data_IF_868212963434
#
_entry.id   IF_868212963434
#
_cell.length_a   1.000
_cell.length_b   1.000
_cell.length_c   1.000
_cell.angle_alpha   90.00
_cell.angle_beta   90.00
_cell.angle_gamma   90.00
#
_symmetry.space_group_name_H-M   'P 1'
#
loop_
_entity.id
_entity.type
_entity.pdbx_description
1 polymer ?
#
# COMPACT_ATOMS: atom_id res chain seq x y z
N UNK A 1 -4.47 -16.94 -20.33
CA UNK A 1 -4.25 -17.93 -19.00
C UNK A 1 -3.77 -16.07 -18.17
N UNK A 2 -4.75 -15.12 -17.57
CA UNK A 2 -4.63 -13.89 -16.69
C UNK A 2 -3.38 -14.31 -16.03
N UNK A 3 -2.33 -14.12 -16.07
CA UNK A 3 -1.36 -14.05 -14.95
C UNK A 3 -1.88 -14.11 -13.46
N UNK A 4 -1.62 -14.88 -12.80
CA UNK A 4 -1.39 -14.55 -11.18
C UNK A 4 -1.58 -12.75 -10.71
N UNK A 5 -2.42 -12.16 -10.34
CA UNK A 5 -2.30 -10.83 -9.78
C UNK A 5 -0.95 -10.80 -9.09
N UNK A 6 -0.83 -11.48 -8.37
CA UNK A 6 0.64 -11.55 -7.28
C UNK A 6 2.38 -11.34 -8.12
N UNK A 7 2.09 -12.04 -9.02
CA UNK A 7 2.98 -12.44 -10.26
C UNK A 7 3.30 -10.98 -11.13
N UNK A 8 2.01 -10.25 -11.73
CA UNK A 8 1.92 -9.09 -11.89
C UNK A 8 2.49 -8.17 -10.77
N UNK A 9 1.79 -7.58 -9.41
CA UNK A 9 2.60 -7.06 -8.68
C UNK A 9 3.99 -7.22 -8.79
N UNK A 10 4.68 -8.24 -8.35
CA UNK A 10 5.54 -8.53 -8.27
C UNK A 10 6.91 -8.24 -9.32
N UNK A 11 6.53 -8.37 -10.61
CA UNK A 11 6.88 -7.67 -12.08
C UNK A 11 6.51 -5.94 -12.09
N UNK A 12 6.08 -5.46 -10.73
CA UNK A 12 5.58 -3.98 -10.75
C UNK A 12 4.49 -3.32 -11.81
N UNK A 13 3.66 -4.26 -11.69
CA UNK A 13 2.40 -3.55 -12.57
C UNK A 13 1.67 -3.41 -11.57
N UNK A 14 1.67 -1.81 -11.48
CA UNK A 14 0.57 -1.07 -10.47
C UNK A 14 -0.40 -1.36 -10.69
N UNK A 15 -1.28 -1.37 -11.60
CA UNK A 15 -2.71 -2.02 -11.52
C UNK A 15 -3.09 -3.19 -11.27
N UNK A 16 -2.38 -4.17 -10.56
CA UNK A 16 -2.32 -5.01 -10.35
C UNK A 16 -2.65 -5.23 -8.26
N UNK A 17 -1.89 -4.11 -8.12
CA UNK A 17 -1.85 -3.93 -6.67
C UNK A 17 -3.46 -3.32 -6.28
N UNK A 18 -4.33 -2.51 -6.76
CA UNK A 18 -5.57 -2.27 -6.88
C UNK A 18 -6.75 -3.25 -6.87
N UNK A 19 -6.70 -4.27 -7.89
CA UNK A 19 -7.01 -5.31 -8.06
C UNK A 19 -6.80 -6.42 -6.92
N UNK A 20 -5.90 -6.88 -6.37
CA UNK A 20 -5.53 -7.64 -5.30
C UNK A 20 -5.96 -7.23 -3.87
N UNK A 21 -6.00 -5.88 -3.69
CA UNK A 21 -6.65 -5.32 -2.45
C UNK A 21 -7.77 -5.66 -2.58
N UNK A 22 -8.79 -4.83 -3.51
CA UNK A 22 -9.93 -5.39 -4.13
C UNK A 22 -10.16 -6.69 -3.37
N UNK A 23 -9.18 -7.83 -3.90
CA UNK A 23 -9.70 -8.93 -3.68
C UNK A 23 -9.91 -9.96 -2.24
N UNK A 24 -8.50 -8.85 -1.34
CA UNK A 24 -8.54 -9.51 -0.30
C UNK A 24 -9.62 -8.65 0.78
N UNK A 25 -10.31 -7.47 0.59
CA UNK A 25 -10.91 -6.91 1.24
C UNK A 25 -12.18 -7.63 0.85
N UNK A 26 -12.49 -8.66 -0.32
CA UNK A 26 -13.89 -9.41 0.26
C UNK A 26 -13.61 -10.70 -0.07
N UNK A 27 -12.14 -10.95 0.68
CA UNK A 27 -12.26 -12.31 1.27
C UNK A 27 -12.31 -13.30 0.15
N UNK A 28 -11.52 -12.85 -1.11
CA UNK A 28 -11.69 -13.47 -2.21
C UNK A 28 -10.37 -14.65 -2.43
N UNK A 29 -10.90 -16.00 -2.52
CA UNK A 29 -9.68 -16.89 -1.86
C UNK A 29 -8.58 -16.79 -3.03
N UNK A 30 -9.03 -16.16 -4.28
CA UNK A 30 -7.47 -15.69 -5.22
C UNK A 30 -6.64 -14.88 -4.32
N UNK A 31 -7.25 -13.63 -3.54
CA UNK A 31 -6.69 -12.76 -3.01
C UNK A 31 -5.85 -13.38 -1.53
N UNK A 32 -6.52 -13.71 -1.22
CA UNK A 32 -5.86 -14.30 0.14
C UNK A 32 -5.00 -15.17 -0.14
N UNK A 33 -5.21 -16.40 -1.38
CA UNK A 33 -3.66 -17.27 -1.58
C UNK A 33 -2.70 -16.58 -2.18
N UNK A 34 -2.85 -15.45 -2.40
CA UNK A 34 -1.82 -14.32 -3.07
C UNK A 34 -1.32 -13.46 -2.15
N UNK A 35 -2.10 -12.96 -0.63
CA UNK A 35 -1.63 -12.50 0.12
C UNK A 35 -0.51 -13.26 0.98
N UNK A 36 -1.46 -14.93 1.25
CA UNK A 36 -0.53 -15.47 1.92
C UNK A 36 1.37 -15.91 1.34
N UNK A 37 1.17 -15.93 -0.20
CA UNK A 37 2.38 -16.17 -0.71
C UNK A 37 3.71 -14.88 -0.23
N UNK A 38 2.83 -13.64 -0.51
CA UNK A 38 3.18 -12.54 -0.46
C UNK A 38 4.04 -11.97 0.73
N UNK A 39 3.65 -12.96 1.55
CA UNK A 39 3.84 -12.33 2.64
C UNK A 39 5.17 -12.35 3.34
N UNK A 40 5.99 -13.56 2.77
CA UNK A 40 7.34 -14.01 2.93
C UNK A 40 8.25 -12.78 1.98
N UNK A 41 7.24 -11.72 1.47
CA UNK A 41 8.23 -10.83 1.52
C UNK A 41 8.27 -9.60 1.77
N UNK A 42 7.45 -9.14 2.85
CA UNK A 42 6.64 -8.05 3.26
C UNK A 42 8.25 -7.93 4.45
N UNK A 43 7.73 -6.69 5.46
CA UNK A 43 8.96 -6.66 6.60
C UNK A 43 10.19 -5.28 6.62
N UNK A 44 10.15 -4.91 5.01
CA UNK A 44 11.29 -4.46 4.58
C UNK A 44 11.07 -3.36 4.17
N UNK A 45 9.85 -2.86 4.57
CA UNK A 45 10.07 -1.49 4.63
C UNK A 45 9.41 -0.73 6.35
N UNK A 46 10.30 0.45 6.17
CA UNK A 46 10.11 1.85 7.03
C UNK A 46 8.82 2.11 7.01
N UNK A 47 8.05 1.99 8.40
CA UNK A 47 6.54 2.06 8.67
C UNK A 47 6.42 3.53 9.52
N UNK A 48 6.15 4.88 9.42
CA UNK A 48 5.79 6.01 10.34
C UNK A 48 4.17 6.13 10.65
N UNK A 49 3.97 6.12 11.60
CA UNK A 49 2.37 6.74 11.85
C UNK A 49 2.42 8.30 12.06
N UNK A 50 1.32 8.67 11.35
CA UNK A 50 1.24 10.23 11.49
C UNK A 50 -0.15 10.28 12.05
N UNK A 51 -0.34 11.01 12.88
CA UNK A 51 -1.73 11.62 13.78
C UNK A 51 -1.29 13.20 14.46
N UNK A 52 -2.71 13.40 14.59
CA UNK A 52 -3.05 14.65 15.08
C UNK A 52 -4.47 15.18 14.70
N UNK A 53 -4.79 16.08 15.69
CA UNK A 53 -6.33 16.98 15.40
C UNK A 53 -6.60 17.42 13.75
N UNK A 54 -7.80 17.41 13.32
CA UNK A 54 -8.59 18.12 12.70
C UNK A 54 -7.90 19.51 12.17
N UNK A 55 -7.45 19.87 11.68
CA UNK A 55 -6.87 21.09 10.69
C UNK A 55 -5.06 21.09 11.39
N UNK A 56 -4.74 20.47 11.79
CA UNK A 56 -3.25 20.19 12.23
C UNK A 56 -2.28 20.31 11.37
N UNK A 57 -2.79 20.25 9.96
CA UNK A 57 -2.35 20.32 8.59
C UNK A 57 -1.22 18.92 8.25
N UNK A 58 -1.39 17.63 8.63
CA UNK A 58 -1.23 16.41 8.65
C UNK A 58 -0.88 16.34 6.91
N UNK A 59 -2.05 16.85 6.25
CA UNK A 59 -1.63 16.62 4.83
C UNK A 59 -0.78 16.96 4.12
N UNK A 60 -0.60 18.34 4.08
CA UNK A 60 0.39 19.10 4.00
C UNK A 60 1.91 18.89 4.62
N UNK A 61 1.72 18.16 5.33
CA UNK A 61 3.09 17.64 6.24
C UNK A 61 3.85 16.29 5.31
N UNK A 62 2.42 15.07 5.22
CA UNK A 62 2.46 14.22 4.37
C UNK A 62 2.72 14.09 2.78
N UNK A 63 2.44 14.96 2.32
CA UNK A 63 2.42 15.32 0.69
C UNK A 63 4.08 16.14 1.19
N UNK A 64 4.51 17.06 1.97
CA UNK A 64 5.90 17.64 1.80
C UNK A 64 6.74 16.11 1.86
N UNK A 65 6.57 15.52 3.27
CA UNK A 65 7.83 14.09 3.35
C UNK A 65 7.69 13.41 1.92
N UNK A 66 6.33 13.29 1.53
CA UNK A 66 6.35 12.21 0.03
C UNK A 66 7.56 12.34 -0.86
N UNK A 67 7.13 13.84 -1.35
CA UNK A 67 7.79 14.78 -1.71
C UNK A 67 9.46 14.74 -1.81
N UNK A 68 9.93 14.85 -0.83
CA UNK A 68 11.07 14.77 -0.07
C UNK A 68 11.61 13.53 -0.52
N UNK A 69 11.06 12.64 0.16
CA UNK A 69 11.29 11.01 -0.03
C UNK A 69 11.40 10.39 -1.65
N UNK A 70 10.67 11.26 -2.28
CA UNK A 70 10.89 11.30 -3.79
C UNK A 70 11.64 11.73 -4.34
N UNK A 71 12.50 12.67 -3.97
CA UNK A 71 13.77 13.69 -4.62
C UNK A 71 14.96 12.55 -4.08
N UNK A 72 14.90 11.61 -3.28
CA UNK A 72 15.60 11.05 -2.69
C UNK A 72 15.29 9.42 -3.62
N UNK A 73 14.87 9.02 -4.46
CA UNK A 73 14.54 8.17 -4.79
C UNK A 73 13.55 6.89 -4.58
N UNK A 74 13.23 7.37 -3.14
CA UNK A 74 12.73 6.01 -1.97
C UNK A 74 11.19 6.21 -2.74
N UNK A 75 10.86 4.84 -2.81
CA UNK A 75 9.50 3.98 -3.05
C UNK A 75 8.93 4.28 -1.93
N UNK A 76 7.23 5.27 -2.31
CA UNK A 76 6.84 5.75 -0.70
C UNK A 76 5.34 5.17 -1.10
N UNK A 77 4.43 4.66 -0.21
CA UNK A 77 2.73 4.83 -0.29
C UNK A 77 2.36 5.15 1.21
N UNK A 78 1.19 5.82 1.04
CA UNK A 78 0.32 6.59 2.48
C UNK A 78 -1.02 5.68 2.12
N UNK A 79 -1.01 5.06 3.38
CA UNK A 79 -2.39 4.37 3.72
C UNK A 79 -2.49 4.96 4.88
N UNK A 80 -4.15 6.04 4.46
CA UNK A 80 -5.41 6.59 5.11
C UNK A 80 -5.83 5.46 5.87
N UNK A 81 -5.97 5.59 7.32
CA UNK A 81 -6.70 4.92 7.90
C UNK A 81 -7.74 5.77 9.10
N UNK A 82 -9.50 6.01 8.60
CA UNK A 82 -10.23 6.36 8.94
C UNK A 82 -11.46 5.90 9.55
N UNK A 83 -11.15 5.89 11.06
CA UNK A 83 -11.80 4.76 12.17
C UNK A 83 -13.61 5.34 12.40
N UNK A 84 -13.70 5.79 10.83
CA UNK A 84 -15.35 5.57 10.78
C UNK A 84 -15.92 4.22 11.08
N UNK A 85 -16.35 3.63 12.08
CA UNK A 85 -17.77 2.91 12.47
C UNK A 85 -17.47 2.88 13.97
#
# INVERSE_FOLDING_TARGET
>A
MAGDLGDRLEAGDNRALPRLLTLVENDDPRGLAALERLYHRTGNAHVVGITGPPGSGKSTLVAALVAALRELDERVAVLAIDPSS
#
